data_IF_685555463186
#
_entry.id   IF_685555463186
#
_cell.length_a   1.000
_cell.length_b   1.000
_cell.length_c   1.000
_cell.angle_alpha   90.00
_cell.angle_beta   90.00
_cell.angle_gamma   90.00
#
_symmetry.space_group_name_H-M   'P 1'
#
loop_
_entity.id
_entity.type
_entity.pdbx_description
1 polymer ?
#
# COMPACT_ATOMS: atom_id res chain seq x y z
N UNK A 1 -16.95 9.97 8.85
CA UNK A 1 -16.59 9.62 8.63
C UNK A 1 -16.07 9.19 8.75
N UNK A 2 -15.75 8.91 8.60
CA UNK A 2 -15.41 8.78 8.04
C UNK A 2 -15.17 8.23 7.28
N UNK A 3 -14.85 8.52 6.94
CA UNK A 3 -15.07 7.97 6.30
C UNK A 3 -14.09 7.19 5.91
N UNK A 4 -14.24 6.76 5.60
CA UNK A 4 -13.47 5.82 5.51
C UNK A 4 -13.34 5.54 4.39
N UNK A 5 -12.24 5.69 4.24
CA UNK A 5 -11.85 5.02 3.09
C UNK A 5 -11.48 3.91 3.34
N UNK A 6 -12.38 2.91 2.84
CA UNK A 6 -11.63 1.32 3.03
C UNK A 6 -10.88 1.01 1.69
N UNK A 7 -9.53 0.81 2.03
CA UNK A 7 -8.78 0.44 1.05
C UNK A 7 -9.38 -0.73 0.58
N UNK A 8 -9.54 -0.87 -1.13
CA UNK A 8 -10.54 -2.27 -1.18
C UNK A 8 -9.16 -2.73 -1.71
N UNK A 9 -7.70 -2.59 -2.23
CA UNK A 9 -6.36 -3.35 -2.07
C UNK A 9 -5.33 -2.23 -1.98
N UNK A 10 -3.89 -3.21 -1.92
CA UNK A 10 -3.06 -2.68 -1.71
C UNK A 10 -2.03 -3.39 -2.48
N UNK A 11 -1.06 -2.64 -3.23
CA UNK A 11 -0.15 -3.53 -4.08
C UNK A 11 1.46 -3.09 -3.52
N UNK A 12 2.06 -3.54 -3.21
CA UNK A 12 3.60 -3.67 -2.82
C UNK A 12 4.70 -3.73 -3.67
N UNK A 13 5.22 -2.43 -4.21
CA UNK A 13 6.59 -3.16 -4.84
C UNK A 13 7.38 -2.73 -4.65
N UNK A 14 7.97 -3.76 -4.33
CA UNK A 14 9.47 -3.76 -3.14
C UNK A 14 10.59 -3.28 -4.35
N UNK A 15 10.86 -3.93 -5.66
CA UNK A 15 11.97 -3.00 -6.28
C UNK A 15 11.45 -1.67 -6.53
N UNK A 16 10.61 -1.32 -6.52
CA UNK A 16 10.94 0.27 -6.84
C UNK A 16 10.54 0.93 -5.30
N UNK A 17 10.23 0.50 -4.35
CA UNK A 17 9.89 0.98 -2.63
C UNK A 17 8.72 1.97 -2.99
N UNK A 18 7.64 1.54 -3.91
CA UNK A 18 6.42 2.28 -4.09
C UNK A 18 5.21 1.45 -3.12
N UNK A 19 4.34 1.91 -2.95
CA UNK A 19 3.05 1.45 -2.75
C UNK A 19 2.10 1.85 -3.45
N UNK A 20 0.43 1.07 -4.09
CA UNK A 20 0.00 1.26 -4.35
C UNK A 20 -1.67 0.99 -3.37
N UNK A 21 -2.15 2.33 -3.31
CA UNK A 21 -3.25 1.99 -2.79
C UNK A 21 -4.49 2.74 -3.62
N UNK A 22 -5.50 1.74 -3.25
CA UNK A 22 -6.43 1.76 -4.20
C UNK A 22 -7.71 1.50 -3.05
N UNK A 23 -8.79 2.40 -3.13
CA UNK A 23 -9.74 2.43 -2.85
C UNK A 23 -10.99 1.79 -3.25
N UNK A 24 -12.25 1.48 -2.76
CA UNK A 24 -13.58 1.10 -3.08
C UNK A 24 -13.88 2.10 -4.28
N UNK A 25 -13.70 2.97 -3.94
CA UNK A 25 -14.55 4.22 -5.13
C UNK A 25 -13.54 4.22 -6.47
N UNK A 26 -12.62 3.42 -6.52
CA UNK A 26 -11.44 3.38 -7.44
C UNK A 26 -10.31 4.71 -8.13
N UNK A 27 -10.27 4.91 -7.00
CA UNK A 27 -9.02 5.66 -6.36
C UNK A 27 -7.73 5.42 -6.55
N UNK A 28 -6.73 5.56 -6.90
CA UNK A 28 -5.34 5.10 -6.99
C UNK A 28 -4.48 6.51 -6.25
N UNK A 29 -4.06 5.99 -5.10
CA UNK A 29 -2.82 6.67 -4.65
C UNK A 29 -1.60 5.70 -5.02
N UNK A 30 -0.40 6.86 -4.68
CA UNK A 30 1.31 5.85 -4.90
C UNK A 30 1.65 6.74 -3.79
N UNK A 31 2.65 5.82 -3.24
CA UNK A 31 3.21 6.04 -2.21
C UNK A 31 4.77 6.10 -2.19
N UNK A 32 5.37 6.83 -2.93
CA UNK A 32 7.20 6.94 -2.83
C UNK A 32 7.95 6.76 -2.06
N UNK A 33 8.85 5.73 -1.88
CA UNK A 33 9.86 6.04 -0.86
C UNK A 33 11.23 6.08 -1.25
N UNK A 34 12.03 7.06 -0.31
CA UNK A 34 13.52 7.08 -1.16
C UNK A 34 14.40 5.98 -0.17
N UNK A 35 13.71 5.89 0.76
CA UNK A 35 14.72 5.06 1.63
C UNK A 35 13.78 4.02 1.94
N UNK A 36 14.56 2.45 2.36
CA UNK A 36 14.06 1.18 2.67
C UNK A 36 13.67 1.91 4.08
N UNK A 37 13.98 2.56 5.01
CA UNK A 37 13.44 2.30 6.21
C UNK A 37 11.93 3.42 5.55
N UNK A 38 11.98 4.11 4.95
CA UNK A 38 10.54 4.61 4.70
C UNK A 38 9.51 3.62 4.18
N UNK A 39 10.39 2.75 3.65
CA UNK A 39 9.73 2.01 3.20
C UNK A 39 8.88 0.57 4.07
N UNK A 40 9.68 0.54 5.20
CA UNK A 40 9.38 -0.32 5.92
C UNK A 40 8.28 0.15 6.64
N UNK A 41 8.40 1.77 6.74
CA UNK A 41 7.44 2.91 7.83
C UNK A 41 5.68 2.60 7.27
N UNK A 42 5.68 2.71 6.09
CA UNK A 42 5.04 2.72 4.88
C UNK A 42 4.19 1.21 5.30
N UNK A 43 5.14 0.27 5.12
CA UNK A 43 4.43 -1.04 5.00
C UNK A 43 3.90 -1.54 6.30
N UNK A 44 4.60 -0.84 7.50
CA UNK A 44 3.91 -1.23 8.93
C UNK A 44 2.68 -0.44 8.58
N UNK A 45 2.14 0.43 8.25
CA UNK A 45 0.75 1.16 8.09
C UNK A 45 0.46 0.42 7.42
N UNK A 46 0.21 0.18 6.66
CA UNK A 46 -0.50 -0.53 5.36
C UNK A 46 -1.27 -1.55 6.28
N UNK A 47 0.00 -2.94 6.46
CA UNK A 47 -0.95 -4.08 7.38
C UNK A 47 -1.39 -3.53 8.56
N UNK A 48 -1.23 -2.71 9.01
CA UNK A 48 -1.78 -1.82 10.26
C UNK A 48 -3.63 -1.69 9.97
N UNK A 49 -3.96 -1.48 8.47
CA UNK A 49 -5.25 -0.72 8.30
C UNK A 49 -5.83 -1.89 6.97
N UNK A 50 -4.99 -2.34 6.42
CA UNK A 50 -5.48 -3.20 5.25
C UNK A 50 -5.14 -4.77 5.73
N UNK A 51 -6.25 -5.44 5.76
CA UNK A 51 -6.43 -6.87 6.03
C UNK A 51 -5.09 -7.33 4.98
N UNK A 52 -4.85 -8.42 5.66
CA UNK A 52 -3.42 -9.29 5.12
C UNK A 52 -4.21 -9.35 3.42
N UNK A 53 -5.38 -10.11 3.60
CA UNK A 53 -5.48 -10.65 2.42
C UNK A 53 -5.71 -9.84 1.57
N UNK A 54 -5.75 -8.52 1.60
CA UNK A 54 -6.10 -7.88 0.38
C UNK A 54 -4.34 -6.71 -0.41
N UNK A 55 -3.02 -7.33 0.46
CA UNK A 55 -1.99 -6.40 0.44
C UNK A 55 -1.32 -7.98 -0.94
N UNK A 56 -1.27 -7.10 -1.48
CA UNK A 56 -0.27 -7.98 -3.13
C UNK A 56 1.13 -7.37 -3.54
N UNK A 57 1.98 -8.39 -3.05
CA UNK A 57 3.32 -7.85 -3.30
C UNK A 57 3.85 -7.89 -5.23
N UNK A 58 3.98 -6.97 -6.21
CA UNK A 58 4.87 -7.27 -6.85
C UNK A 58 6.17 -7.23 -7.01
N UNK A 59 6.30 -8.62 -7.16
CA UNK A 59 7.68 -9.33 -7.20
C UNK A 59 8.41 -9.61 -9.21
N UNK A 60 8.72 -8.30 -9.40
CA UNK A 60 9.70 -8.52 -10.29
C UNK A 60 10.21 -9.82 -10.14
N UNK A 61 10.42 -11.11 -10.48
CA UNK A 61 11.28 -11.96 -11.11
C UNK A 61 11.76 -11.72 -11.95
#
# INVERSE_FOLDING_TARGET
MMSDDLLSKCVIDTSKRKVYLYSDEGKENVVSCDTVEEFMNVLHFVRDKVEEERVFYSDPL
#
